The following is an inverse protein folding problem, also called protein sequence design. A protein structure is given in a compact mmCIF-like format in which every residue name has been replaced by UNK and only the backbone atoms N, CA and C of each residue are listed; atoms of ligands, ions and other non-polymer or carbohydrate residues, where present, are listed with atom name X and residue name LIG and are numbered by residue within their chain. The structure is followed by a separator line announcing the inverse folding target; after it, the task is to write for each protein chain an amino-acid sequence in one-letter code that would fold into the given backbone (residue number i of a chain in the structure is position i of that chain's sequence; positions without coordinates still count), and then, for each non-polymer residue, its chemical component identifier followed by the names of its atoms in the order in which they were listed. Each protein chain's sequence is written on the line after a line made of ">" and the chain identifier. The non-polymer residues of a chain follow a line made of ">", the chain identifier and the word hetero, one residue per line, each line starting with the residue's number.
data_IF_225915117230
#
_entry.id   IF_225915117230
#
_cell.length_a   1.000
_cell.length_b   1.000
_cell.length_c   1.000
_cell.angle_alpha   90.00
_cell.angle_beta   90.00
_cell.angle_gamma   90.00
#
_symmetry.space_group_name_H-M   'P 1'
#
loop_
_entity.id
_entity.type
_entity.pdbx_description
1 polymer ?
#
# COMPACT_ATOMS: atom_id res chain seq x y z
N UNK A 1 25.31 -1.52 -12.46
CA UNK A 1 24.37 -2.55 -11.43
C UNK A 1 23.49 -1.55 -10.69
N UNK A 2 22.92 -0.36 -10.80
CA UNK A 2 21.49 0.72 -10.20
C UNK A 2 20.68 0.29 -11.57
N UNK A 3 20.64 0.01 -12.73
CA UNK A 3 20.13 0.00 -14.02
C UNK A 3 18.77 -1.21 -13.44
N UNK A 4 19.21 -2.19 -13.38
CA UNK A 4 18.19 -3.26 -13.10
C UNK A 4 16.77 -3.39 -12.20
N UNK A 5 17.15 -2.50 -10.82
CA UNK A 5 16.08 -2.46 -9.56
C UNK A 5 14.75 -1.68 -10.48
N UNK A 6 15.10 -0.45 -11.34
CA UNK A 6 14.25 0.80 -12.11
C UNK A 6 13.34 -0.04 -12.66
N UNK A 7 13.50 -1.20 -13.36
CA UNK A 7 13.08 -1.13 -14.61
C UNK A 7 11.51 -2.57 -14.15
N UNK A 8 11.81 -2.99 -12.95
CA UNK A 8 10.53 -3.51 -12.30
C UNK A 8 9.66 -2.99 -11.28
N UNK A 9 9.98 -1.84 -10.98
CA UNK A 9 8.74 -0.97 -10.08
C UNK A 9 7.59 -0.27 -10.86
N UNK A 10 7.70 -0.51 -12.01
CA UNK A 10 7.12 -0.15 -13.63
C UNK A 10 6.92 -1.10 -14.30
N UNK A 11 6.84 -2.07 -13.83
CA UNK A 11 5.78 -2.98 -14.92
C UNK A 11 4.82 -3.55 -14.27
N UNK A 12 4.11 -3.87 -15.17
CA UNK A 12 2.50 -4.18 -15.30
C UNK A 12 2.27 -5.66 -15.80
N UNK A 13 1.89 -6.41 -14.85
CA UNK A 13 1.25 -7.56 -15.46
C UNK A 13 0.59 -7.49 -17.05
N UNK A 14 1.11 -8.77 -17.66
CA UNK A 14 0.41 -8.95 -18.65
C UNK A 14 -0.95 -9.76 -18.17
N UNK A 15 -2.26 -9.42 -19.08
CA UNK A 15 -3.44 -9.93 -18.48
C UNK A 15 -3.84 -11.20 -19.62
N UNK A 16 -4.57 -12.05 -18.72
CA UNK A 16 -5.98 -12.60 -19.43
C UNK A 16 -6.82 -12.08 -19.13
N UNK A 17 -7.96 -12.15 -20.31
CA UNK A 17 -9.62 -11.18 -20.77
C UNK A 17 -10.41 -11.72 -19.19
N UNK A 18 -10.70 -10.56 -18.67
CA UNK A 18 -11.73 -10.50 -17.63
C UNK A 18 -11.13 -10.44 -16.25
N UNK A 19 -9.92 -9.69 -15.96
CA UNK A 19 -9.28 -9.92 -14.82
C UNK A 19 -9.75 -8.53 -14.52
N UNK A 20 -10.08 -8.48 -13.08
CA UNK A 20 -9.94 -6.85 -12.66
C UNK A 20 -8.79 -6.17 -11.68
N UNK A 21 -8.40 -4.89 -12.05
CA UNK A 21 -7.45 -3.99 -11.43
C UNK A 21 -7.79 -3.88 -10.15
N UNK A 22 -7.49 -4.20 -9.19
CA UNK A 22 -7.17 -3.71 -7.78
C UNK A 22 -6.31 -2.80 -7.41
N UNK A 23 -6.49 -1.80 -7.32
CA UNK A 23 -5.16 -0.59 -6.79
C UNK A 23 -5.61 -0.47 -5.31
N UNK A 24 -4.27 0.26 -4.96
CA UNK A 24 -4.24 0.73 -3.01
C UNK A 24 -2.64 1.48 -3.41
N UNK A 25 -3.17 2.50 -2.43
CA UNK A 25 -1.92 3.65 -2.05
C UNK A 25 -1.34 3.57 -0.77
N UNK A 26 -0.46 4.10 -0.81
CA UNK A 26 0.27 4.66 0.22
C UNK A 26 1.47 4.51 0.53
N UNK A 27 2.49 5.49 1.99
CA UNK A 27 3.84 5.33 1.93
C UNK A 27 4.56 4.33 2.70
N UNK A 28 3.81 3.55 3.21
CA UNK A 28 3.74 2.23 4.07
C UNK A 28 5.46 2.23 4.45
N UNK A 29 5.71 3.25 5.12
CA UNK A 29 6.96 3.83 5.56
C UNK A 29 6.70 4.11 7.14
N UNK A 30 7.38 3.17 8.29
CA UNK A 30 7.72 1.41 7.71
C UNK A 30 6.30 0.63 7.29
N UNK A 31 6.87 -0.18 6.93
CA UNK A 31 5.75 -1.33 6.76
C UNK A 31 5.83 -2.02 7.73
N UNK A 32 4.33 -2.42 7.89
CA UNK A 32 3.64 -2.98 9.60
C UNK A 32 3.11 -4.46 8.89
N UNK A 33 2.37 -4.80 9.64
CA UNK A 33 0.60 -5.97 9.60
C UNK A 33 -0.35 -5.00 9.31
N UNK A 34 -0.19 -4.21 9.57
CA UNK A 34 -1.90 -4.01 9.42
C UNK A 34 -1.85 -2.98 7.98
N UNK A 35 -0.50 -2.62 6.84
CA UNK A 35 -0.64 -2.91 5.57
C UNK A 35 -0.53 -4.05 4.70
N UNK A 36 0.36 -4.91 5.86
CA UNK A 36 0.04 -6.85 5.39
C UNK A 36 -1.69 -7.09 5.17
N UNK A 37 -2.65 -6.36 6.20
CA UNK A 37 -3.81 -7.13 6.01
C UNK A 37 -4.85 -6.23 5.02
N UNK A 38 -4.14 -4.98 5.03
CA UNK A 38 -4.69 -4.25 4.28
C UNK A 38 -4.67 -5.05 2.67
N UNK A 39 -3.41 -4.68 1.84
CA UNK A 39 -3.42 -5.61 1.01
C UNK A 39 -3.96 -6.79 0.64
N UNK A 40 -3.94 -7.61 1.40
CA UNK A 40 -4.58 -8.70 1.85
C UNK A 40 -6.14 -8.89 1.63
N UNK A 41 -6.79 -8.23 2.05
CA UNK A 41 -8.27 -7.65 2.16
C UNK A 41 -8.26 -7.51 0.56
N UNK A 42 -7.59 -6.29 0.39
CA UNK A 42 -7.92 -5.66 -0.65
C UNK A 42 -7.74 -6.76 -1.75
N UNK A 43 -6.85 -7.69 -2.13
CA UNK A 43 -6.57 -8.63 -3.12
C UNK A 43 -8.00 -9.57 -3.49
N UNK A 44 -8.27 -9.77 -1.94
CA UNK A 44 -9.87 -10.70 -1.92
C UNK A 44 -10.94 -9.91 -2.09
N UNK A 45 -11.14 -8.34 -1.99
CA UNK A 45 -12.12 -7.78 -2.43
C UNK A 45 -12.92 -8.12 -3.95
N UNK A 46 -11.77 -8.20 -4.27
CA UNK A 46 -12.48 -8.59 -5.88
C UNK A 46 -11.50 -9.86 -6.37
N UNK A 47 -12.40 -11.42 -6.87
CA UNK A 47 -12.01 -12.31 -7.37
C UNK A 47 -11.27 -12.40 -8.74
N UNK A 48 -10.38 -13.06 -9.20
CA UNK A 48 -9.61 -13.12 -10.19
C UNK A 48 -9.07 -12.12 -10.84
N UNK A 49 -8.26 -10.96 -9.21
CA UNK A 49 -7.91 -9.85 -9.77
C UNK A 49 -6.55 -9.63 -9.79
N UNK A 50 -5.94 -8.89 -10.35
CA UNK A 50 -4.30 -8.28 -10.03
C UNK A 50 -4.34 -7.08 -9.39
N UNK A 51 -3.57 -6.92 -8.71
CA UNK A 51 -3.36 -5.87 -7.48
C UNK A 51 -2.32 -5.07 -7.98
N UNK A 52 -2.26 -3.70 -7.56
CA UNK A 52 -1.46 -2.78 -7.87
C UNK A 52 -1.07 -1.77 -6.83
N UNK A 53 -0.09 -1.71 -6.32
CA UNK A 53 0.26 -1.06 -5.13
C UNK A 53 0.83 0.17 -6.05
N UNK A 54 0.49 1.49 -5.82
CA UNK A 54 0.79 2.69 -5.84
C UNK A 54 1.62 3.13 -4.86
N UNK A 55 3.25 3.28 -5.03
CA UNK A 55 4.07 3.99 -3.87
C UNK A 55 4.53 5.51 -3.88
N UNK A 56 3.80 5.79 -2.59
CA UNK A 56 4.06 7.46 -2.83
C UNK A 56 5.52 7.82 -2.64
N UNK A 57 5.90 8.89 -3.05
CA UNK A 57 7.50 9.39 -3.28
C UNK A 57 7.93 9.70 -1.72
N UNK A 58 9.07 10.06 -1.92
CA UNK A 58 9.75 10.67 -0.73
C UNK A 58 9.71 11.93 -0.24
N UNK A 59 9.24 12.57 -1.58
CA UNK A 59 8.87 13.88 -1.34
C UNK A 59 7.31 13.99 -0.84
N UNK A 60 6.16 12.74 -1.04
CA UNK A 60 4.99 13.00 -0.43
C UNK A 60 5.03 12.92 0.62
N UNK A 61 6.22 11.66 1.20
CA UNK A 61 6.24 11.40 2.88
C UNK A 61 7.17 12.84 3.49
N UNK A 62 8.10 13.58 2.99
CA UNK A 62 8.72 14.76 3.55
C UNK A 62 7.12 15.74 3.91
N UNK A 63 6.55 15.98 2.97
CA UNK A 63 5.72 16.75 3.14
C UNK A 63 4.44 16.33 4.22
N UNK A 64 4.35 14.95 4.15
CA UNK A 64 3.36 14.55 4.92
C UNK A 64 3.67 14.20 6.36
N UNK A 65 4.95 14.03 6.77
CA UNK A 65 5.29 13.97 8.19
C UNK A 65 6.73 13.93 8.08
N UNK A 66 7.44 15.36 7.56
CA UNK A 66 8.80 15.66 7.58
C UNK A 66 10.02 15.29 7.44
N UNK A 67 10.06 13.80 7.76
CA UNK A 67 10.89 12.85 6.65
C UNK A 67 10.33 11.68 6.50
N UNK A 68 11.01 10.70 5.62
CA UNK A 68 10.62 9.19 5.80
C UNK A 68 11.83 8.40 6.71
N UNK A 69 11.33 7.09 6.67
CA UNK A 69 12.28 6.52 7.55
C UNK A 69 12.98 4.96 6.49
N UNK A 70 12.30 5.04 5.57
CA UNK A 70 12.57 3.83 4.38
C UNK A 70 12.57 4.57 3.09
N UNK A 71 13.72 4.67 2.25
CA UNK A 71 13.74 5.20 0.71
C UNK A 71 12.73 4.59 -0.09
N UNK A 72 12.40 4.91 -1.04
CA UNK A 72 11.38 4.53 -2.03
C UNK A 72 12.10 3.40 -2.69
N UNK A 73 12.91 2.98 -2.73
CA UNK A 73 13.73 1.69 -3.38
C UNK A 73 13.51 0.65 -2.78
N UNK A 74 13.64 0.85 -1.13
CA UNK A 74 13.43 -0.15 0.07
C UNK A 74 11.72 -0.71 0.13
N UNK A 75 10.66 0.14 0.09
CA UNK A 75 9.36 0.41 0.54
C UNK A 75 9.23 -0.85 -0.38
N UNK A 76 9.46 -0.01 -2.19
CA UNK A 76 9.04 -1.07 -2.98
C UNK A 76 9.62 -2.45 -3.32
N UNK A 77 11.12 -2.81 -2.73
CA UNK A 77 11.50 -4.31 -2.66
C UNK A 77 10.88 -4.74 -2.07
N UNK A 78 10.29 -4.42 -0.60
CA UNK A 78 9.41 -5.37 0.19
C UNK A 78 8.26 -5.49 -0.19
N UNK A 79 7.71 -4.61 -1.24
CA UNK A 79 6.46 -4.46 -1.20
C UNK A 79 6.20 -5.80 -2.29
N UNK A 80 7.17 -5.67 -3.64
CA UNK A 80 7.00 -6.62 -4.62
C UNK A 80 7.37 -7.79 -3.70
N UNK A 81 7.80 -8.19 -2.72
CA UNK A 81 8.09 -9.32 -2.17
C UNK A 81 6.99 -9.75 -1.43
N UNK A 82 6.04 -8.69 -1.30
CA UNK A 82 4.72 -9.04 -0.53
C UNK A 82 3.60 -10.08 -0.77
N UNK A 83 3.23 -11.05 -0.39
CA UNK A 83 2.56 -12.07 -1.06
C UNK A 83 0.64 -11.42 -1.25
N UNK A 84 0.54 -11.44 -2.51
CA UNK A 84 -0.88 -10.78 -2.79
C UNK A 84 -0.47 -9.63 -3.55
N UNK A 85 0.56 -8.87 -3.74
CA UNK A 85 1.01 -7.86 -4.60
C UNK A 85 1.68 -8.42 -5.87
N UNK A 86 0.83 -7.90 -6.91
CA UNK A 86 1.17 -8.43 -8.30
C UNK A 86 2.29 -6.86 -9.15
N UNK A 87 2.07 -5.95 -8.63
CA UNK A 87 2.88 -4.56 -9.01
C UNK A 87 2.89 -3.43 -8.02
N UNK A 88 4.07 -2.94 -8.00
CA UNK A 88 4.52 -2.07 -7.55
C UNK A 88 4.81 -0.71 -8.52
N UNK A 89 3.89 0.27 -8.53
CA UNK A 89 4.06 1.33 -9.21
C UNK A 89 4.52 2.92 -8.73
N UNK A 90 5.48 3.60 -9.21
CA UNK A 90 5.48 4.96 -9.05
C UNK A 90 4.23 5.95 -9.77
N UNK A 91 3.81 6.70 -9.35
CA UNK A 91 3.20 7.98 -9.96
C UNK A 91 3.08 9.03 -9.40
N UNK A 92 2.85 10.37 -9.71
CA UNK A 92 2.68 11.81 -9.21
C UNK A 92 1.62 11.79 -8.88
N UNK A 93 2.83 11.77 -7.55
CA UNK A 93 1.53 12.31 -6.17
C UNK A 93 1.86 13.81 -5.45
N UNK A 94 2.99 14.77 -6.57
CA UNK A 94 2.79 15.95 -5.84
C UNK A 94 1.16 16.93 -5.55
N UNK A 95 0.28 16.72 -6.06
CA UNK A 95 -0.59 17.07 -5.20
C UNK A 95 -1.29 16.41 -4.33
N UNK A 96 -0.81 15.12 -3.78
CA UNK A 96 -0.89 14.98 -2.82
C UNK A 96 -2.11 13.59 -2.75
N UNK A 97 -2.58 13.59 -3.52
CA UNK A 97 -3.86 12.81 -4.19
C UNK A 97 -3.28 11.44 -4.84
N UNK A 98 -4.04 9.81 -5.42
CA UNK A 98 -4.05 9.25 -5.86
C UNK A 98 -4.61 9.23 -7.69
N UNK A 99 -4.93 10.35 -8.06
CA UNK A 99 -5.61 10.72 -9.09
C UNK A 99 -4.69 10.07 -9.90
N UNK A 100 -3.67 10.75 -10.05
CA UNK A 100 -2.34 10.63 -11.53
C UNK A 100 -2.24 8.34 -11.13
N UNK A 101 -1.90 8.08 -10.10
CA UNK A 101 -2.01 6.34 -10.43
C UNK A 101 -3.15 5.63 -11.02
N UNK A 102 -4.76 6.19 -10.48
CA UNK A 102 -5.85 5.49 -11.28
C UNK A 102 -6.07 5.97 -12.77
N UNK A 103 -5.69 7.13 -13.16
CA UNK A 103 -5.95 7.60 -14.24
C UNK A 103 -4.38 6.81 -15.46
N UNK A 104 -3.33 6.65 -14.64
CA UNK A 104 -2.08 5.59 -14.87
C UNK A 104 -3.04 4.20 -15.58
N UNK A 105 -3.29 3.61 -14.16
CA UNK A 105 -3.76 2.28 -14.89
C UNK A 105 -4.69 2.36 -15.68
N UNK A 106 -5.75 3.17 -15.45
CA UNK A 106 -6.82 2.92 -16.80
C UNK A 106 -6.41 3.21 -18.06
N UNK A 107 -4.86 4.10 -18.19
CA UNK A 107 -4.20 4.19 -19.84
C UNK A 107 -4.22 2.92 -20.21
N UNK A 108 -3.28 1.93 -19.39
CA UNK A 108 -2.95 0.74 -19.49
C UNK A 108 -3.91 0.07 -19.47
N UNK A 109 -4.67 -0.40 -18.85
CA UNK A 109 -5.62 -1.13 -19.14
C UNK A 109 -7.46 -0.26 -18.92
N UNK A 110 -7.23 0.24 -20.24
CA UNK A 110 -8.73 0.76 -20.83
C UNK A 110 -9.99 0.31 -20.66
N UNK A 111 -9.84 -1.00 -20.78
CA UNK A 111 -11.18 -2.20 -21.11
C UNK A 111 -11.43 -2.76 -19.72
N UNK A 112 -10.84 -2.57 -18.68
CA UNK A 112 -10.84 -3.98 -17.54
C UNK A 112 -11.53 -2.71 -16.33
N UNK A 113 -12.56 -3.43 -15.41
CA UNK A 113 -12.81 -3.02 -14.37
C UNK A 113 -11.50 -2.68 -13.40
N UNK A 114 -11.76 -1.27 -13.42
CA UNK A 114 -10.94 -0.66 -12.06
C UNK A 114 -11.44 -0.91 -10.71
N UNK A 115 -10.56 -1.11 -9.38
CA UNK A 115 -11.19 -0.93 -8.20
C UNK A 115 -10.14 -0.46 -7.40
N UNK A 116 -10.50 0.86 -6.67
CA UNK A 116 -9.72 1.35 -6.11
C UNK A 116 -10.06 1.50 -4.37
N UNK A 117 -9.32 0.53 -3.71
CA UNK A 117 -9.63 0.50 -2.41
C UNK A 117 -8.91 1.22 -1.48
N UNK A 118 -9.88 1.70 -0.45
CA UNK A 118 -9.13 2.55 0.43
C UNK A 118 -9.29 1.69 2.00
N UNK A 119 -8.27 1.93 2.72
CA UNK A 119 -8.36 1.28 4.01
C UNK A 119 -8.82 2.56 4.95
N UNK A 120 -8.26 1.91 6.21
CA UNK A 120 -8.41 3.19 7.50
C UNK A 120 -9.42 4.11 7.83
N UNK A 121 -8.98 5.44 8.18
CA UNK A 121 -10.51 6.46 8.27
C UNK A 121 -11.01 6.98 6.71
N UNK A 122 -10.86 6.11 5.75
CA UNK A 122 -10.88 6.86 4.70
C UNK A 122 -12.07 6.63 4.17
N UNK A 123 -13.23 7.73 3.91
CA UNK A 123 -14.27 7.55 3.37
C UNK A 123 -14.87 8.51 2.07
N UNK A 124 -16.01 8.22 1.83
CA UNK A 124 -16.23 9.36 0.63
C UNK A 124 -16.25 10.45 0.77
N UNK A 125 -16.32 11.13 1.57
CA UNK A 125 -16.24 12.27 1.72
C UNK A 125 -14.89 12.79 2.04
N UNK A 126 -13.69 11.89 1.94
CA UNK A 126 -12.69 12.48 2.32
C UNK A 126 -11.26 12.10 1.35
N UNK A 127 -12.09 11.36 0.46
CA UNK A 127 -10.99 10.95 -0.72
C UNK A 127 -11.11 12.11 -1.86
N UNK A 128 -10.01 12.86 -2.18
CA UNK A 128 -10.42 13.46 -3.63
C UNK A 128 -10.57 12.97 -5.31
N UNK A 129 -10.41 11.71 -4.99
CA UNK A 129 -10.04 10.85 -5.87
C UNK A 129 -11.41 10.78 -6.39
N UNK A 130 -12.52 10.59 -6.05
CA UNK A 130 -14.18 10.72 -6.14
C UNK A 130 -14.58 12.11 -6.69
N UNK A 131 -13.76 13.23 -6.58
CA UNK A 131 -14.06 14.53 -6.94
C UNK A 131 -13.57 15.15 -8.31
N UNK A 132 -12.62 13.88 -9.03
CA UNK A 132 -11.93 14.00 -10.34
C UNK A 132 -13.12 14.03 -11.48
N UNK A 133 -13.27 15.13 -12.20
CA UNK A 133 -13.73 14.99 -13.45
C UNK A 133 -14.15 13.65 -14.20
N UNK A 134 -12.82 13.37 -14.28
CA UNK A 134 -12.33 12.45 -15.22
C UNK A 134 -12.41 10.90 -14.44
N UNK A 135 -12.08 10.86 -13.24
CA UNK A 135 -12.82 9.46 -12.73
C UNK A 135 -14.20 9.22 -12.96
N UNK A 136 -14.69 10.32 -12.06
CA UNK A 136 -16.77 10.37 -11.78
C UNK A 136 -16.91 9.67 -13.08
N UNK A 137 -16.48 9.90 -14.51
CA UNK A 137 -17.34 9.59 -15.63
C UNK A 137 -16.90 8.21 -16.20
N UNK A 138 -15.76 7.45 -15.37
CA UNK A 138 -15.73 6.13 -15.48
C UNK A 138 -16.42 5.55 -15.13
N UNK A 139 -17.32 4.60 -15.94
CA UNK A 139 -18.30 3.61 -15.35
C UNK A 139 -17.78 2.13 -15.13
N UNK A 140 -16.38 2.04 -15.47
CA UNK A 140 -15.94 0.57 -14.80
C UNK A 140 -15.00 1.06 -13.62
N UNK A 141 -14.71 2.13 -13.07
CA UNK A 141 -14.16 2.64 -11.94
C UNK A 141 -14.92 2.46 -11.01
N UNK A 142 -14.29 1.77 -9.51
CA UNK A 142 -15.03 1.34 -8.43
C UNK A 142 -14.27 2.23 -7.48
N UNK A 143 -15.11 2.17 -6.19
CA UNK A 143 -14.00 2.61 -4.56
C UNK A 143 -14.76 1.64 -3.94
N UNK A 144 -13.63 1.44 -3.54
CA UNK A 144 -14.37 0.54 -1.92
C UNK A 144 -13.64 0.95 -0.64
N UNK A 145 -14.48 1.08 0.52
CA UNK A 145 -13.86 1.32 1.57
C UNK A 145 -13.98 0.95 2.83
N UNK A 146 -13.30 1.44 3.77
CA UNK A 146 -13.29 0.19 5.21
C UNK A 146 -12.29 -1.43 4.70
N UNK A 147 -11.01 -1.55 3.45
CA UNK A 147 -10.95 -2.57 3.19
C UNK A 147 -9.61 -2.69 4.60
N UNK A 148 -9.48 -4.00 4.47
CA UNK A 148 -8.95 -4.28 5.76
C UNK A 148 -9.28 -4.34 7.46
N UNK A 149 -10.73 -3.66 7.53
CA UNK A 149 -11.22 -3.43 8.85
C UNK A 149 -11.16 -1.90 9.52
N UNK A 150 -12.19 -1.87 10.50
CA UNK A 150 -11.52 -1.05 11.38
C UNK A 150 -10.88 -0.95 12.70
N UNK A 151 -10.41 -2.41 12.51
CA UNK A 151 -9.30 -2.43 13.63
C UNK A 151 -8.00 -1.56 12.78
N UNK A 152 -7.06 -0.70 13.96
CA UNK A 152 -5.63 -0.23 13.47
C UNK A 152 -5.15 -1.15 14.64
N UNK A 153 -4.08 -2.47 13.56
CA UNK A 153 -3.67 -3.16 14.03
C UNK A 153 -2.55 -2.32 15.05
N UNK A 154 -2.17 -1.69 13.86
CA UNK A 154 -0.72 -0.78 14.02
C UNK A 154 -0.90 0.21 13.17
N UNK A 155 0.00 1.44 13.25
CA UNK A 155 0.86 2.52 12.73
C UNK A 155 1.75 2.87 12.56
N UNK A 156 2.81 3.16 11.40
CA UNK A 156 4.18 3.54 11.16
C UNK A 156 4.40 4.36 12.36
N UNK A 157 3.62 5.26 12.12
CA UNK A 157 3.56 6.80 13.29
C UNK A 157 4.33 6.02 15.08
N UNK A 158 3.24 4.89 15.19
CA UNK A 158 3.49 4.34 16.50
C UNK A 158 4.62 3.77 16.40
N UNK A 159 4.70 2.83 15.77
CA UNK A 159 6.35 2.26 15.45
C UNK A 159 7.53 3.23 15.65
N UNK A 160 7.05 4.12 15.02
CA UNK A 160 8.42 5.29 14.79
C UNK A 160 8.48 5.82 16.08
N UNK A 161 7.52 6.38 16.63
CA UNK A 161 7.63 6.64 18.34
C UNK A 161 7.75 6.10 19.36
N UNK A 162 7.65 4.80 19.38
CA UNK A 162 8.51 3.86 20.34
C UNK A 162 9.38 3.44 19.92
N UNK A 163 9.99 3.69 18.72
CA UNK A 163 11.54 3.28 18.13
C UNK A 163 12.56 4.21 18.83
N UNK A 164 11.82 5.78 18.90
CA UNK A 164 12.40 7.08 19.88
C UNK A 164 12.53 7.10 21.11
N UNK A 165 11.33 6.64 22.06
CA UNK A 165 11.16 6.61 23.00
C UNK A 165 12.33 6.17 24.09
N UNK A 166 12.64 7.15 24.93
CA UNK A 166 14.11 6.48 25.47
C UNK A 166 13.25 4.58 26.20
N UNK A 167 14.42 3.92 26.07
CA UNK A 167 13.69 2.12 26.20
C UNK A 167 13.68 1.97 27.80
N UNK A 168 12.93 1.79 28.32
CA UNK A 168 12.52 1.74 29.13
C UNK A 168 12.24 -0.02 29.69
N UNK A 169 12.61 -0.65 30.92
CA UNK A 169 12.24 -1.88 31.00
C UNK A 169 11.11 -2.48 30.90
N UNK A 170 9.96 -1.69 30.31
CA UNK A 170 8.79 -2.36 29.87
C UNK A 170 8.74 -2.85 28.38
N UNK A 171 9.37 -2.25 27.61
CA UNK A 171 10.00 -2.42 25.83
C UNK A 171 10.73 -3.50 25.53
N UNK A 172 11.47 -3.74 26.67
CA UNK A 172 11.84 -5.59 26.75
C UNK A 172 10.92 -6.27 27.19
N UNK A 173 9.62 -5.96 27.23
CA UNK A 173 8.67 -7.24 27.71
C UNK A 173 8.35 -7.68 25.98
N UNK A 174 7.96 -6.94 25.43
CA UNK A 174 7.68 -6.89 23.50
C UNK A 174 8.45 -7.54 23.08
N UNK A 175 9.77 -7.92 23.06
CA UNK A 175 11.15 -8.24 22.58
C UNK A 175 10.80 -10.08 23.20
N UNK A 176 10.76 -9.86 24.42
CA UNK A 176 10.66 -11.19 25.14
C UNK A 176 9.47 -11.81 24.81
N UNK A 177 8.35 -11.75 24.15
CA UNK A 177 6.88 -12.20 23.86
C UNK A 177 7.67 -12.57 22.37
N UNK A 178 8.69 -11.81 21.70
CA UNK A 178 8.60 -12.00 20.07
C UNK A 178 9.66 -13.40 20.33
N UNK A 179 10.55 -13.42 21.56
CA UNK A 179 11.83 -14.44 21.29
C UNK A 179 10.36 -15.89 22.31
N UNK A 180 9.44 -15.82 23.04
CA UNK A 180 9.33 -17.10 23.66
C UNK A 180 8.69 -17.88 22.34
N UNK A 181 7.41 -17.12 21.79
CA UNK A 181 7.49 -17.21 20.47
C UNK A 181 8.12 -17.91 19.34
N UNK A 182 9.17 -17.11 19.40
CA UNK A 182 10.53 -17.45 18.19
C UNK A 182 10.61 -19.41 18.53
N UNK A 183 10.63 -19.63 20.25
CA UNK A 183 10.99 -20.83 20.74
C UNK A 183 9.94 -21.75 20.75
N UNK A 184 8.54 -21.25 20.51
CA UNK A 184 7.96 -22.27 20.53
C UNK A 184 7.14 -22.51 18.73
N UNK A 185 8.02 -21.70 17.74
CA UNK A 185 7.96 -22.59 16.30
C UNK A 185 9.14 -23.44 16.01
N UNK A 186 9.91 -23.60 16.87
CA UNK A 186 10.88 -24.47 16.82
C UNK A 186 10.38 -25.99 16.99
N UNK A 187 10.24 -26.74 15.94
CA UNK A 187 9.50 -28.08 16.43
C UNK A 187 8.23 -28.45 16.31
N UNK A 188 7.98 -28.45 14.96
CA UNK A 188 7.16 -29.73 14.21
C UNK A 188 7.31 -29.61 12.80
#
# INVERSE_FOLDING_TARGET
>A
QLNHTMNYINSFPILVTRSKIVIVSGGFDPIHSGHIHYIKAAKQAASSSILIVGLNSDEWLKRKKSSFFMPFNERATILQNTVGVDAVVSFNDNDGTAIELIKKCRRIYPDHPLVFCNGGDRTKENIPEMNDEQLKKDDKLKFIFGVGGSYKANSSSWILDEYKAPKTERQWGYYRVLHEWGDKIKLK
#
